data_IF_693941926686
#
_entry.id   IF_693941926686
#
_cell.length_a   1.000
_cell.length_b   1.000
_cell.length_c   1.000
_cell.angle_alpha   90.00
_cell.angle_beta   90.00
_cell.angle_gamma   90.00
#
_symmetry.space_group_name_H-M   'P 1'
#
loop_
_entity.id
_entity.type
_entity.pdbx_description
1 polymer ?
#
# COMPACT_ATOMS: atom_id res chain seq x y z
N UNK A 1 -35.23 5.90 7.15
CA UNK A 1 -34.86 4.74 6.89
C UNK A 1 -33.06 5.02 6.97
N UNK A 2 -32.41 4.47 7.32
CA UNK A 2 -31.21 4.74 7.72
C UNK A 2 -30.52 4.28 5.89
N UNK A 3 -29.81 5.25 5.24
CA UNK A 3 -29.63 5.45 4.05
C UNK A 3 -27.55 4.81 3.86
N UNK A 4 -27.51 4.41 4.93
CA UNK A 4 -26.52 4.23 4.62
C UNK A 4 -25.98 2.87 4.36
N UNK A 5 -25.31 2.12 3.54
CA UNK A 5 -25.44 0.96 3.35
C UNK A 5 -24.32 0.69 4.45
N UNK A 6 -24.00 -0.85 4.63
CA UNK A 6 -23.22 -1.76 5.30
C UNK A 6 -21.89 -1.81 4.59
N UNK A 7 -21.83 -2.02 3.48
CA UNK A 7 -20.82 -2.24 2.63
C UNK A 7 -20.00 -0.99 2.73
N UNK A 8 -18.63 -1.17 2.86
CA UNK A 8 -17.69 0.28 2.72
C UNK A 8 -16.34 -0.60 2.12
N UNK A 9 -16.41 -0.60 0.98
CA UNK A 9 -15.77 -1.18 -0.48
C UNK A 9 -14.17 -0.23 0.24
N UNK A 10 -13.06 -0.79 0.35
CA UNK A 10 -11.77 -0.29 0.21
C UNK A 10 -11.14 -0.38 1.57
N UNK A 11 -12.13 0.00 2.87
CA UNK A 11 -11.60 -0.34 3.96
C UNK A 11 -11.02 -1.16 4.48
N UNK A 12 -10.16 -1.56 5.77
CA UNK A 12 -10.10 -2.76 6.77
C UNK A 12 -11.17 -2.81 7.31
N UNK A 13 -11.84 -4.14 7.20
CA UNK A 13 -13.14 -4.32 7.77
C UNK A 13 -12.00 -4.81 8.76
N UNK A 14 -12.81 -4.30 9.91
CA UNK A 14 -12.35 -4.33 11.38
C UNK A 14 -13.87 -4.72 12.71
N UNK A 15 -14.99 -4.83 11.78
CA UNK A 15 -15.96 -5.30 12.17
C UNK A 15 -16.32 -7.09 11.79
N UNK A 16 -16.57 -7.66 12.99
CA UNK A 16 -16.61 -8.70 13.02
C UNK A 16 -17.73 -9.32 12.16
N UNK A 17 -19.32 -8.46 11.86
CA UNK A 17 -19.86 -8.90 11.21
C UNK A 17 -19.93 -8.56 9.77
N UNK A 18 -19.19 -8.13 9.44
CA UNK A 18 -18.84 -7.88 8.13
C UNK A 18 -17.73 -8.46 7.37
N UNK A 19 -16.81 -9.35 8.45
CA UNK A 19 -15.74 -10.33 8.04
C UNK A 19 -16.22 -11.62 7.69
N UNK A 20 -16.32 -12.21 6.57
CA UNK A 20 -16.93 -13.53 6.08
C UNK A 20 -15.35 -14.39 5.46
N UNK A 21 -15.70 -15.66 6.10
CA UNK A 21 -15.40 -16.38 5.47
C UNK A 21 -13.59 -16.44 5.96
N UNK A 22 -12.53 -16.61 5.63
CA UNK A 22 -11.06 -16.63 6.34
C UNK A 22 -10.17 -17.45 6.98
N UNK A 23 -11.87 -18.70 7.53
CA UNK A 23 -11.37 -19.67 8.90
C UNK A 23 -10.12 -20.69 8.04
N UNK A 24 -9.87 -21.21 7.08
CA UNK A 24 -8.77 -21.86 6.87
C UNK A 24 -7.03 -20.67 6.88
N UNK A 25 -7.43 -19.76 6.45
CA UNK A 25 -6.20 -18.89 6.31
C UNK A 25 -6.26 -18.26 7.76
N UNK A 26 -6.99 -17.92 8.85
CA UNK A 26 -6.63 -18.04 10.15
C UNK A 26 -5.73 -19.08 11.07
N UNK A 27 -6.49 -20.01 10.51
CA UNK A 27 -5.97 -21.64 11.08
C UNK A 27 -5.01 -21.80 10.57
N UNK A 28 -4.52 -21.50 9.71
CA UNK A 28 -3.20 -21.62 9.26
C UNK A 28 -1.99 -20.61 9.68
N UNK A 29 -2.98 -19.49 10.09
CA UNK A 29 -1.86 -18.26 10.48
C UNK A 29 -1.65 -18.41 12.20
N UNK A 30 -2.81 -19.24 12.40
CA UNK A 30 -2.83 -19.29 14.32
C UNK A 30 -1.91 -20.65 14.14
N UNK A 31 -1.73 -21.76 13.69
CA UNK A 31 -0.95 -23.13 13.20
C UNK A 31 0.47 -22.34 13.57
N UNK A 32 0.88 -21.44 12.36
CA UNK A 32 2.02 -21.38 11.95
C UNK A 32 2.88 -20.30 13.56
N UNK A 33 2.08 -19.72 13.78
CA UNK A 33 2.37 -18.50 14.99
C UNK A 33 2.44 -19.12 16.02
N UNK A 34 1.77 -20.01 16.34
CA UNK A 34 1.92 -20.94 17.68
C UNK A 34 3.42 -21.91 17.65
N UNK A 35 3.97 -21.93 15.97
CA UNK A 35 5.32 -22.67 16.44
C UNK A 35 6.35 -21.94 16.27
N UNK A 36 5.91 -20.48 16.47
CA UNK A 36 7.07 -19.57 16.20
C UNK A 36 7.80 -19.49 14.71
N UNK A 37 6.87 -19.55 13.91
CA UNK A 37 6.98 -19.80 12.31
C UNK A 37 6.38 -17.77 11.64
N UNK A 38 7.20 -17.42 10.81
CA UNK A 38 6.75 -16.17 9.91
C UNK A 38 5.79 -16.56 9.06
N UNK A 39 4.96 -15.94 8.83
CA UNK A 39 4.16 -15.85 7.25
C UNK A 39 3.93 -14.69 6.57
N UNK A 40 3.76 -14.26 5.62
CA UNK A 40 4.19 -13.46 4.90
C UNK A 40 2.62 -13.23 3.95
N UNK A 41 1.67 -12.84 4.02
CA UNK A 41 0.10 -12.70 3.57
C UNK A 41 0.52 -11.95 2.64
N UNK A 42 0.94 -12.66 1.06
CA UNK A 42 0.52 -11.78 -0.08
C UNK A 42 -0.88 -12.35 -1.13
N UNK A 43 -0.89 -11.27 -2.07
CA UNK A 43 -2.24 -11.39 -2.87
C UNK A 43 -2.52 -10.35 -3.45
N UNK A 44 -3.53 -9.73 -4.37
CA UNK A 44 -3.91 -8.72 -4.93
C UNK A 44 -4.67 -7.68 -4.26
N UNK A 45 -4.19 -6.82 -4.72
CA UNK A 45 -4.67 -5.28 -4.25
C UNK A 45 -6.42 -5.53 -3.79
N UNK A 46 -6.60 -4.85 -2.41
CA UNK A 46 -7.59 -5.06 -1.93
C UNK A 46 -8.27 -6.46 -1.76
N UNK A 47 -8.10 -7.40 -1.67
CA UNK A 47 -7.96 -8.84 -1.27
C UNK A 47 -8.18 -9.11 -0.05
N UNK A 48 -8.25 -7.89 1.30
CA UNK A 48 -8.42 -8.47 2.57
C UNK A 48 -7.13 -8.50 3.29
N UNK A 49 -6.05 -8.56 3.16
CA UNK A 49 -5.07 -9.06 3.94
C UNK A 49 -4.80 -8.04 5.13
N UNK A 50 -5.22 -6.82 5.21
CA UNK A 50 -5.06 -5.96 6.28
C UNK A 50 -6.40 -6.23 7.24
N UNK A 51 -7.71 -6.52 6.59
CA UNK A 51 -8.26 -7.18 7.43
C UNK A 51 -8.22 -8.67 7.83
N UNK A 52 -7.54 -9.24 7.16
CA UNK A 52 -7.17 -10.52 7.77
C UNK A 52 -6.24 -10.88 9.14
N UNK A 53 -4.97 -9.77 8.62
CA UNK A 53 -4.30 -9.13 9.86
C UNK A 53 -4.65 -8.83 11.27
N UNK A 54 -5.88 -7.72 10.72
CA UNK A 54 -6.77 -7.10 11.93
C UNK A 54 -7.40 -7.89 13.01
N UNK A 55 -8.07 -9.29 12.22
CA UNK A 55 -8.49 -10.73 12.62
C UNK A 55 -7.96 -10.96 13.24
N UNK A 56 -6.70 -11.72 13.12
CA UNK A 56 -6.34 -12.13 13.57
C UNK A 56 -5.28 -11.87 14.78
N UNK A 57 -5.12 -10.42 14.78
CA UNK A 57 -4.41 -10.24 16.03
C UNK A 57 -5.56 -9.65 17.32
N UNK A 58 -6.82 -9.26 17.20
CA UNK A 58 -7.78 -8.52 17.69
C UNK A 58 -9.04 -10.00 18.34
N UNK A 59 -9.22 -10.68 17.23
CA UNK A 59 -10.37 -11.56 17.21
C UNK A 59 -10.48 -13.16 17.36
N UNK A 60 -9.20 -13.74 16.45
CA UNK A 60 -8.79 -14.95 16.63
C UNK A 60 -9.01 -15.21 17.92
N UNK A 61 -9.39 -16.66 17.84
CA UNK A 61 -9.14 -17.57 19.42
C UNK A 61 -8.00 -18.37 19.44
N UNK A 62 -6.65 -17.85 19.95
CA UNK A 62 -5.39 -17.39 19.93
C UNK A 62 -4.97 -18.68 21.27
N UNK A 63 -4.21 -19.38 21.23
CA UNK A 63 -4.00 -20.23 22.89
C UNK A 63 -3.18 -19.13 23.62
N UNK A 64 -3.26 -19.25 24.80
CA UNK A 64 -3.03 -18.25 26.28
C UNK A 64 -1.40 -17.69 26.35
N UNK A 65 -0.85 -18.76 25.69
CA UNK A 65 0.60 -18.26 25.34
C UNK A 65 1.09 -17.30 24.66
N UNK A 66 -0.10 -16.98 23.31
CA UNK A 66 0.01 -16.53 22.10
C UNK A 66 0.33 -14.69 22.49
N UNK A 67 1.36 -14.04 22.69
CA UNK A 67 0.80 -12.58 23.02
C UNK A 67 1.18 -11.67 21.76
N UNK A 68 0.28 -11.53 20.91
CA UNK A 68 -0.15 -10.49 19.73
C UNK A 68 -0.23 -9.15 19.41
N UNK A 69 0.42 -8.59 18.62
CA UNK A 69 0.58 -6.96 18.37
C UNK A 69 0.18 -6.68 16.95
N UNK A 70 -0.77 -5.67 16.76
CA UNK A 70 -1.04 -5.70 15.52
C UNK A 70 -0.48 -4.31 14.85
N UNK A 71 0.29 -3.65 13.78
CA UNK A 71 0.99 -3.06 13.72
C UNK A 71 0.77 -2.23 12.43
N UNK A 72 -0.10 -1.12 12.25
CA UNK A 72 -0.23 -0.51 10.65
C UNK A 72 0.91 0.30 10.33
N UNK A 73 1.60 0.31 9.52
CA UNK A 73 2.99 1.31 9.04
C UNK A 73 2.76 1.94 8.55
N UNK A 74 1.82 2.16 8.06
CA UNK A 74 0.77 3.54 7.58
C UNK A 74 0.36 4.80 8.71
N UNK A 75 1.04 4.28 9.96
CA UNK A 75 1.04 5.77 11.41
C UNK A 75 2.00 6.12 11.43
N UNK A 76 2.32 7.42 11.10
CA UNK A 76 3.23 8.50 11.59
C UNK A 76 4.30 8.06 12.53
N UNK A 77 3.67 7.66 13.47
CA UNK A 77 3.94 6.96 15.29
C UNK A 77 5.10 5.91 14.90
N UNK A 78 5.02 4.86 13.87
CA UNK A 78 5.81 3.84 13.37
C UNK A 78 7.17 4.26 11.94
N UNK A 79 6.95 5.58 12.65
CA UNK A 79 8.15 6.41 11.17
C UNK A 79 9.84 6.30 11.93
N UNK A 80 9.49 6.16 13.11
CA UNK A 80 10.56 6.09 14.01
C UNK A 80 11.28 4.37 14.00
N UNK A 81 12.77 4.16 14.46
CA UNK A 81 12.93 2.88 15.02
C UNK A 81 12.02 3.02 16.45
N UNK A 82 12.65 3.92 17.25
CA UNK A 82 11.64 3.79 18.73
C UNK A 82 10.57 4.05 19.01
N UNK A 83 9.58 4.73 18.15
CA UNK A 83 8.21 4.79 17.84
C UNK A 83 7.84 2.94 17.73
N UNK A 84 8.41 2.92 16.90
CA UNK A 84 8.14 1.38 16.07
C UNK A 84 8.37 0.56 17.36
N UNK A 85 9.46 0.26 17.95
CA UNK A 85 9.79 -0.92 18.80
C UNK A 85 9.14 -0.46 20.15
N UNK A 86 9.08 0.64 20.34
CA UNK A 86 7.71 0.82 21.82
C UNK A 86 6.54 0.73 21.09
N UNK A 87 5.83 0.75 20.20
CA UNK A 87 4.37 0.52 19.97
C UNK A 87 4.01 -0.94 20.17
N UNK A 88 4.96 -2.07 19.42
CA UNK A 88 5.42 -3.03 19.31
C UNK A 88 5.34 -3.45 20.90
N UNK A 89 6.23 -2.94 22.13
CA UNK A 89 6.59 -3.66 23.25
C UNK A 89 5.55 -3.10 24.07
N UNK A 90 4.33 -2.19 23.46
CA UNK A 90 3.23 -1.39 24.54
C UNK A 90 2.42 -2.53 23.86
N UNK A 91 1.99 -3.01 22.77
CA UNK A 91 0.99 -3.60 22.13
C UNK A 91 0.92 -5.57 22.92
N UNK A 92 2.41 -5.63 23.02
CA UNK A 92 2.54 -7.08 23.90
C UNK A 92 2.51 -7.26 25.06
N UNK A 93 2.91 -5.91 26.14
CA UNK A 93 3.12 -5.56 27.54
C UNK A 93 1.55 -5.48 27.63
N UNK A 94 0.28 -5.36 27.06
CA UNK A 94 -0.96 -5.15 26.79
C UNK A 94 -1.70 -6.39 26.82
N UNK A 95 -1.37 -7.67 26.17
CA UNK A 95 -1.04 -9.42 26.03
C UNK A 95 -0.85 -9.84 27.71
N UNK A 96 0.47 -9.21 27.86
CA UNK A 96 0.65 -10.23 28.92
C UNK A 96 0.66 -9.70 30.16
N UNK A 97 -0.20 -8.84 30.63
CA UNK A 97 -0.64 -8.34 32.30
C UNK A 97 0.20 -7.55 32.27
N UNK A 98 0.92 -6.50 31.68
CA UNK A 98 1.33 -5.41 32.23
C UNK A 98 3.10 -5.99 32.58
N UNK A 99 3.50 -7.15 32.61
CA UNK A 99 4.33 -7.63 33.08
C UNK A 99 5.67 -6.96 32.59
N UNK A 100 5.78 -6.53 31.63
CA UNK A 100 7.05 -5.91 30.57
C UNK A 100 6.90 -4.45 30.21
N UNK A 101 6.63 -3.54 31.02
CA UNK A 101 7.05 -1.92 31.13
C UNK A 101 8.11 -1.52 29.96
N UNK A 102 7.60 -0.93 28.76
CA UNK A 102 8.75 -0.51 27.91
C UNK A 102 9.42 0.64 28.53
N UNK A 103 10.39 0.78 28.01
CA UNK A 103 11.62 2.10 28.14
C UNK A 103 10.78 3.12 27.81
N UNK A 104 11.07 4.33 28.15
CA UNK A 104 10.90 5.74 27.62
C UNK A 104 11.29 5.82 26.17
N UNK A 105 12.47 5.19 25.87
CA UNK A 105 13.19 5.05 24.19
C UNK A 105 13.55 3.54 24.26
N UNK A 106 13.56 2.98 23.29
CA UNK A 106 13.87 1.69 22.94
C UNK A 106 14.60 1.63 22.00
N UNK A 107 15.88 0.86 21.75
CA UNK A 107 16.72 0.52 21.01
C UNK A 107 16.37 -0.29 20.45
N UNK A 108 17.26 -1.43 19.61
CA UNK A 108 17.58 -2.89 19.37
C UNK A 108 17.64 -3.54 20.03
N UNK A 109 18.84 -3.42 20.62
CA UNK A 109 19.30 -4.04 21.89
C UNK A 109 18.49 -4.72 23.03
N UNK A 110 17.76 -2.98 23.35
CA UNK A 110 16.38 -3.41 24.41
C UNK A 110 15.37 -3.81 24.02
N UNK A 111 14.94 -4.38 22.73
CA UNK A 111 13.81 -4.66 22.34
C UNK A 111 14.18 -6.11 22.54
N UNK A 112 15.75 -6.58 21.64
CA UNK A 112 15.97 -7.80 21.61
C UNK A 112 16.15 -8.37 23.31
N UNK A 113 16.15 -7.89 24.00
CA UNK A 113 16.39 -8.42 25.67
C UNK A 113 15.08 -8.59 26.11
N UNK A 114 14.31 -7.74 25.91
CA UNK A 114 12.75 -7.67 25.99
C UNK A 114 11.81 -8.89 25.32
N UNK A 115 12.12 -8.96 24.37
CA UNK A 115 11.43 -10.19 23.37
C UNK A 115 12.08 -11.67 23.88
N UNK A 116 13.05 -11.36 23.89
CA UNK A 116 14.05 -12.80 24.91
C UNK A 116 13.37 -13.25 25.93
N UNK A 117 13.16 -12.14 27.11
CA UNK A 117 12.39 -12.29 28.28
C UNK A 117 11.01 -12.92 27.87
N UNK A 118 10.06 -12.01 27.07
CA UNK A 118 8.88 -12.88 26.83
C UNK A 118 8.73 -13.99 26.50
N UNK A 119 9.85 -14.50 25.48
CA UNK A 119 9.76 -16.39 25.13
C UNK A 119 10.29 -16.87 26.16
N UNK A 120 11.13 -16.28 27.28
CA UNK A 120 11.89 -17.79 28.29
C UNK A 120 10.69 -17.47 29.38
N UNK A 121 9.30 -16.46 29.44
CA UNK A 121 8.43 -16.26 30.34
C UNK A 121 7.47 -17.56 29.89
N UNK A 122 7.38 -18.14 28.74
CA UNK A 122 6.94 -18.80 28.41
C UNK A 122 5.68 -18.56 27.40
N UNK A 123 5.39 -17.09 26.82
CA UNK A 123 4.60 -16.65 25.89
C UNK A 123 5.50 -16.87 24.54
N UNK A 124 4.78 -16.43 23.39
CA UNK A 124 5.37 -16.75 22.01
C UNK A 124 5.28 -15.50 21.27
N UNK A 125 5.68 -14.06 21.46
CA UNK A 125 5.58 -13.13 20.97
C UNK A 125 5.39 -12.83 19.59
N UNK A 126 4.74 -12.60 19.07
CA UNK A 126 4.01 -12.18 17.76
C UNK A 126 3.51 -11.19 16.97
N UNK A 127 3.88 -10.33 15.98
CA UNK A 127 3.95 -9.22 15.13
C UNK A 127 3.29 -9.14 14.08
N UNK A 128 2.10 -8.62 14.05
CA UNK A 128 1.41 -8.47 12.70
C UNK A 128 1.87 -7.07 11.72
N UNK A 129 2.70 -7.21 10.97
CA UNK A 129 3.01 -5.91 10.24
C UNK A 129 2.04 -5.95 9.15
N UNK A 130 1.33 -4.37 9.08
CA UNK A 130 0.38 -3.97 7.89
C UNK A 130 1.44 -3.40 7.16
N UNK A 131 0.86 -3.10 5.26
CA UNK A 131 1.92 -2.46 4.62
C UNK A 131 3.19 -2.68 4.82
N UNK A 132 4.50 -3.56 5.19
CA UNK A 132 5.55 -3.55 5.30
C UNK A 132 6.80 -2.94 4.65
N UNK A 133 5.98 -3.08 3.38
CA UNK A 133 6.66 -2.02 2.23
C UNK A 133 7.38 -0.78 2.98
N UNK A 134 6.26 0.08 4.07
CA UNK A 134 6.45 1.26 4.32
C UNK A 134 8.18 0.95 5.27
N UNK A 135 8.45 0.20 5.87
CA UNK A 135 10.24 0.22 6.36
C UNK A 135 10.92 -0.17 5.41
N UNK A 136 10.66 -0.61 4.00
CA UNK A 136 11.59 -0.71 2.96
C UNK A 136 11.88 0.41 2.35
N UNK A 137 10.88 1.24 2.30
CA UNK A 137 11.22 2.65 1.15
C UNK A 137 12.12 3.63 2.53
N UNK A 138 12.55 3.09 3.31
CA UNK A 138 12.80 4.37 4.69
C UNK A 138 14.40 3.45 5.15
N UNK A 139 15.43 3.64 4.48
CA UNK A 139 16.39 2.56 4.62
C UNK A 139 17.34 3.60 5.37
N UNK A 140 17.23 5.07 5.58
CA UNK A 140 18.16 5.64 6.07
C UNK A 140 17.50 5.40 8.18
N UNK A 141 16.25 4.95 8.41
CA UNK A 141 15.34 4.83 9.31
C UNK A 141 15.33 3.08 10.00
N UNK A 142 15.16 2.73 8.62
CA UNK A 142 15.45 1.10 9.17
C UNK A 142 16.25 0.31 8.14
N UNK A 143 17.25 0.75 8.26
CA UNK A 143 18.57 0.04 7.87
C UNK A 143 18.53 -1.74 7.96
N UNK A 144 20.04 -2.08 7.23
CA UNK A 144 20.47 -3.55 6.99
C UNK A 144 20.33 -4.34 8.67
N UNK A 145 20.94 -3.53 9.75
CA UNK A 145 21.08 -3.87 11.16
C UNK A 145 19.86 -4.12 11.91
N UNK A 146 18.82 -2.92 11.67
CA UNK A 146 17.96 -3.05 12.20
C UNK A 146 16.82 -4.85 11.74
N UNK A 147 17.11 -4.92 10.52
CA UNK A 147 16.93 -5.88 9.66
C UNK A 147 17.12 -7.54 9.65
N UNK A 148 18.54 -7.71 9.95
CA UNK A 148 19.43 -8.07 10.67
C UNK A 148 18.70 -8.89 12.06
N UNK A 149 18.87 -7.75 12.68
CA UNK A 149 18.44 -8.40 14.29
C UNK A 149 17.00 -8.57 14.55
N UNK A 150 15.92 -8.47 13.72
CA UNK A 150 14.86 -9.04 13.48
C UNK A 150 14.90 -10.36 12.36
N UNK A 151 15.98 -10.57 11.94
CA UNK A 151 15.80 -11.76 11.14
C UNK A 151 16.29 -13.03 12.08
N UNK A 152 17.20 -12.54 13.09
CA UNK A 152 18.28 -13.72 13.99
C UNK A 152 16.94 -13.86 14.60
N UNK A 153 15.94 -13.15 15.39
CA UNK A 153 14.58 -13.41 16.73
C UNK A 153 13.93 -14.27 15.30
N UNK A 154 13.57 -13.97 14.58
CA UNK A 154 12.34 -14.78 13.54
C UNK A 154 12.90 -15.97 13.07
N UNK A 155 14.10 -16.20 12.82
CA UNK A 155 14.85 -17.82 12.74
C UNK A 155 15.27 -18.59 13.36
N UNK A 156 14.97 -18.11 15.04
CA UNK A 156 15.17 -18.86 16.47
C UNK A 156 13.86 -18.91 16.81
N UNK A 157 12.72 -18.60 16.12
CA UNK A 157 11.33 -18.74 16.11
C UNK A 157 11.34 -18.18 17.25
N UNK A 158 11.72 -17.37 18.36
CA UNK A 158 12.25 -16.07 19.26
C UNK A 158 11.10 -15.31 19.06
N UNK A 159 10.85 -14.57 17.94
CA UNK A 159 9.51 -13.78 17.75
C UNK A 159 9.00 -14.37 15.86
N UNK A 160 7.85 -14.03 16.15
CA UNK A 160 7.10 -14.36 14.54
C UNK A 160 6.77 -13.16 14.44
N UNK A 161 6.54 -12.88 12.66
CA UNK A 161 5.87 -12.05 12.15
C UNK A 161 4.92 -12.78 11.38
N UNK A 162 3.94 -12.00 10.58
CA UNK A 162 2.68 -12.40 10.28
C UNK A 162 2.71 -10.79 9.17
N UNK A 163 3.42 -10.79 8.56
CA UNK A 163 3.34 -9.73 7.33
C UNK A 163 2.43 -9.05 6.54
N UNK A 164 1.66 -7.94 5.82
CA UNK A 164 0.77 -7.80 4.66
C UNK A 164 2.06 -6.66 3.93
N UNK A 165 1.92 -7.19 3.05
CA UNK A 165 2.83 -6.17 1.82
C UNK A 165 2.05 -6.01 0.60
N UNK A 166 2.06 -5.39 -0.52
CA UNK A 166 1.38 -4.96 -1.74
C UNK A 166 1.94 -5.14 -2.52
N UNK A 167 3.49 -4.96 -2.64
CA UNK A 167 4.35 -5.67 -3.22
C UNK A 167 4.81 -7.00 -3.03
N UNK A 168 5.20 -7.86 -3.83
CA UNK A 168 5.21 -9.33 -3.86
C UNK A 168 6.64 -9.37 -3.14
N UNK A 169 7.16 -10.85 -2.37
CA UNK A 169 8.24 -9.48 -1.31
C UNK A 169 9.38 -10.69 -3.01
N UNK A 170 8.80 -11.08 -3.85
CA UNK A 170 9.89 -11.17 -5.05
C UNK A 170 10.20 -9.70 -5.83
N UNK A 171 9.51 -8.92 -6.03
CA UNK A 171 9.51 -7.62 -6.24
C UNK A 171 10.29 -7.05 -6.15
N UNK A 172 10.79 -6.67 -4.29
CA UNK A 172 10.97 -6.05 -3.59
C UNK A 172 12.66 -6.58 -3.73
N UNK A 173 12.97 -7.53 -3.96
CA UNK A 173 13.92 -8.09 -4.47
C UNK A 173 14.89 -7.76 -5.44
N UNK A 174 14.05 -7.03 -6.57
CA UNK A 174 14.92 -6.68 -7.85
C UNK A 174 15.04 -4.95 -7.68
N UNK A 175 14.78 -4.02 -7.34
CA UNK A 175 14.73 -2.77 -7.08
C UNK A 175 16.07 -2.37 -6.45
N UNK A 176 16.36 -3.16 -5.23
CA UNK A 176 17.64 -2.74 -4.62
C UNK A 176 18.99 -3.95 -4.63
N UNK A 177 18.66 -4.93 -5.79
CA UNK A 177 20.14 -5.56 -6.20
C UNK A 177 20.60 -7.03 -4.76
N UNK A 178 20.13 -6.77 -3.91
CA UNK A 178 19.81 -8.11 -2.72
C UNK A 178 18.58 -7.99 -2.09
N UNK A 179 18.41 -9.52 -2.41
CA UNK A 179 17.36 -9.90 -1.29
C UNK A 179 17.85 -9.87 -0.01
N UNK A 180 16.73 -8.77 0.64
CA UNK A 180 17.13 -8.83 1.98
C UNK A 180 16.28 -9.81 3.20
N UNK A 181 17.93 -10.14 3.72
CA UNK A 181 17.95 -11.80 4.29
C UNK A 181 16.76 -11.87 5.13
N UNK A 182 16.21 -10.75 5.27
CA UNK A 182 14.51 -10.87 6.56
C UNK A 182 14.03 -11.29 5.98
N UNK A 183 13.46 -11.00 4.63
CA UNK A 183 12.56 -11.56 3.37
C UNK A 183 12.62 -13.36 3.80
N UNK A 184 13.84 -13.66 3.69
CA UNK A 184 14.11 -15.43 3.90
C UNK A 184 13.44 -16.28 4.77
N UNK A 185 12.92 -15.23 6.09
CA UNK A 185 12.20 -16.33 7.20
C UNK A 185 10.70 -16.76 7.20
N UNK A 186 10.09 -16.21 6.09
CA UNK A 186 8.74 -16.07 6.04
C UNK A 186 8.33 -17.25 4.69
N UNK A 187 7.10 -17.95 5.52
CA UNK A 187 6.83 -18.89 4.26
C UNK A 187 5.37 -18.05 3.79
N UNK A 188 5.25 -18.23 2.35
CA UNK A 188 4.02 -17.41 1.84
C UNK A 188 2.79 -18.03 1.98
N UNK A 189 1.79 -16.88 2.88
CA UNK A 189 -0.18 -17.65 2.38
C UNK A 189 -0.45 -16.49 1.28
N UNK A 190 -1.27 -17.35 0.50
CA UNK A 190 -1.43 -16.24 -0.86
C UNK A 190 -3.13 -16.36 -0.45
N UNK A 191 -3.26 -14.54 -0.36
CA UNK A 191 -5.29 -14.75 -0.59
C UNK A 191 -5.29 -14.92 -1.86
N UNK A 192 -6.52 -15.40 -2.12
CA UNK A 192 -7.17 -15.74 -3.69
C UNK A 192 -9.18 -14.94 -2.76
N UNK A 193 -9.39 -14.46 -3.90
CA UNK A 193 -10.95 -14.94 -3.67
C UNK A 193 -11.69 -15.22 -2.69
N UNK A 194 -12.91 -14.83 -1.63
CA UNK A 194 -13.44 -15.61 -0.67
C UNK A 194 -14.22 -16.77 -1.16
N UNK A 195 -14.17 -18.17 -0.97
CA UNK A 195 -14.92 -19.12 -0.81
C UNK A 195 -16.56 -18.84 -1.25
N UNK A 196 -17.04 -19.43 -2.37
CA UNK A 196 -18.22 -19.24 -3.14
C UNK A 196 -19.11 -18.78 -1.83
N UNK A 197 -19.65 -19.58 -0.92
CA UNK A 197 -20.58 -19.58 0.28
C UNK A 197 -20.24 -18.15 1.08
N UNK A 198 -18.83 -17.70 1.22
CA UNK A 198 -18.60 -16.61 2.00
C UNK A 198 -18.35 -15.60 1.46
N UNK A 199 -18.27 -15.50 -0.02
CA UNK A 199 -18.42 -14.69 -1.04
C UNK A 199 -20.51 -14.31 -1.26
N UNK A 200 -20.94 -15.22 -1.37
CA UNK A 200 -22.91 -15.42 -1.18
C UNK A 200 -23.19 -14.53 0.19
N UNK A 201 -22.60 -15.15 1.34
CA UNK A 201 -22.95 -14.73 2.92
C UNK A 201 -22.86 -12.85 2.69
N UNK A 202 -21.81 -12.67 2.23
CA UNK A 202 -21.20 -11.44 1.94
C UNK A 202 -22.18 -10.70 1.91
N UNK A 203 -23.18 -10.75 0.14
CA UNK A 203 -24.03 -10.40 -0.40
C UNK A 203 -25.31 -10.56 0.33
N UNK A 204 -25.35 -11.38 1.40
CA UNK A 204 -26.60 -11.19 1.60
C UNK A 204 -26.95 -11.35 3.04
N UNK A 205 -26.16 -11.81 4.06
CA UNK A 205 -26.59 -11.18 5.17
C UNK A 205 -26.15 -9.97 6.02
N UNK A 206 -25.84 -9.21 5.01
CA UNK A 206 -25.89 -7.81 5.60
C UNK A 206 -27.50 -7.33 5.40
N UNK A 207 -28.46 -7.94 4.68
CA UNK A 207 -29.92 -7.59 4.05
C UNK A 207 -30.79 -8.49 5.16
N UNK A 208 -30.06 -9.44 5.61
CA UNK A 208 -30.96 -9.73 6.57
C UNK A 208 -30.64 -10.03 8.41
N UNK A 209 -29.90 -8.62 8.48
CA UNK A 209 -29.75 -8.17 9.77
C UNK A 209 -30.43 -6.47 9.53
N UNK A 210 -30.72 -6.62 8.67
CA UNK A 210 -31.52 -5.16 8.72
C UNK A 210 -33.12 -5.24 8.19
N UNK A 211 -33.56 -5.13 8.96
CA UNK A 211 -35.22 -5.80 9.02
C UNK A 211 -35.69 -4.56 8.28
N UNK A 212 -35.53 -3.21 7.74
CA UNK A 212 -35.86 -2.66 6.66
C UNK A 212 -35.56 -2.51 5.97
N UNK A 213 -35.20 -3.98 5.05
CA UNK A 213 -34.44 -4.00 3.77
C UNK A 213 -35.26 -5.77 3.67
N UNK A 214 -35.35 -5.13 2.23
CA UNK A 214 -35.94 -6.99 1.34
C UNK A 214 -34.66 -7.31 1.46
N UNK A 215 -34.07 -9.11 1.36
CA UNK A 215 -33.05 -9.76 0.26
C UNK A 215 -33.58 -9.54 -0.58
N UNK A 216 -31.79 -9.49 -1.56
CA UNK A 216 -32.07 -9.56 -2.88
C UNK A 216 -32.02 -10.69 -3.73
N UNK A 217 -33.35 -10.88 -4.81
CA UNK A 217 -33.52 -11.75 -5.52
C UNK A 217 -31.95 -13.12 -5.64
N UNK A 218 -32.33 -14.38 -5.61
CA UNK A 218 -30.87 -15.14 -5.73
C UNK A 218 -30.37 -15.30 -6.66
N UNK A 219 -31.53 -14.52 -7.85
CA UNK A 219 -30.98 -14.32 -9.04
C UNK A 219 -30.17 -13.08 -9.61
N UNK A 220 -30.05 -12.26 -8.50
CA UNK A 220 -29.44 -10.60 -8.67
C UNK A 220 -28.20 -10.85 -7.84
N UNK A 221 -28.31 -12.33 -6.61
CA UNK A 221 -26.69 -11.95 -5.85
C UNK A 221 -26.13 -12.96 -6.83
N UNK A 222 -26.55 -14.13 -7.92
CA UNK A 222 -25.75 -14.51 -8.47
C UNK A 222 -24.78 -13.96 -9.50
N UNK A 223 -26.05 -12.94 -9.75
CA UNK A 223 -25.32 -12.26 -11.08
C UNK A 223 -24.15 -11.14 -10.70
N UNK A 224 -24.65 -10.74 -9.37
CA UNK A 224 -23.33 -9.55 -9.08
C UNK A 224 -21.93 -10.98 -8.46
N UNK A 225 -22.22 -12.11 -8.20
CA UNK A 225 -21.39 -12.91 -8.53
C UNK A 225 -20.44 -12.96 -9.54
N UNK A 226 -20.94 -13.60 -10.46
CA UNK A 226 -20.79 -13.69 -11.61
C UNK A 226 -20.12 -12.22 -12.29
N UNK A 227 -20.65 -10.89 -11.95
CA UNK A 227 -19.88 -9.84 -12.84
C UNK A 227 -18.51 -9.38 -11.57
N UNK A 228 -18.75 -9.80 -10.36
CA UNK A 228 -18.14 -9.19 -9.60
C UNK A 228 -16.38 -10.45 -8.93
N UNK A 229 -16.90 -11.84 -9.38
CA UNK A 229 -16.14 -12.48 -9.03
C UNK A 229 -16.06 -13.04 -7.21
N UNK A 230 -15.32 -13.62 -6.92
CA UNK A 230 -15.27 -13.80 -5.21
C UNK A 230 -14.95 -12.89 -4.52
N UNK A 231 -13.76 -11.39 -5.21
CA UNK A 231 -13.11 -10.69 -4.78
C UNK A 231 -13.54 -9.35 -4.35
N UNK A 232 -13.68 -9.80 -2.38
CA UNK A 232 -13.91 -9.01 -1.24
C UNK A 232 -14.06 -7.41 -1.67
N UNK A 233 -13.51 -6.80 -2.36
CA UNK A 233 -13.28 -5.25 -2.64
C UNK A 233 -14.77 -5.46 -3.59
N UNK A 234 -14.61 -6.20 -4.92
CA UNK A 234 -15.48 -6.11 -5.65
C UNK A 234 -16.94 -6.94 -5.39
N UNK A 235 -17.16 -7.69 -4.22
CA UNK A 235 -18.25 -7.91 -3.65
C UNK A 235 -19.13 -6.94 -2.83
N UNK A 236 -18.14 -5.83 -1.70
CA UNK A 236 -18.41 -4.97 -1.81
C UNK A 236 -18.87 -3.69 -2.36
N UNK A 237 -18.27 -3.79 -3.36
CA UNK A 237 -18.99 -2.95 -4.57
C UNK A 237 -20.13 -3.25 -4.86
N UNK A 238 -20.15 -4.54 -5.15
CA UNK A 238 -21.81 -4.76 -5.63
C UNK A 238 -22.92 -4.95 -4.76
N UNK A 239 -22.52 -5.81 -3.49
CA UNK A 239 -23.07 -5.36 -2.35
C UNK A 239 -23.84 -4.06 -1.81
N UNK A 240 -23.08 -2.71 -2.30
CA UNK A 240 -23.70 -1.71 -2.43
C UNK A 240 -23.94 -1.22 -3.25
N UNK A 241 -24.27 -1.41 -4.04
CA UNK A 241 -24.92 -1.23 -5.95
C UNK A 241 -26.39 -2.12 -5.31
N UNK A 242 -26.37 -3.49 -4.97
CA UNK A 242 -27.57 -3.79 -4.48
C UNK A 242 -28.28 -3.25 -3.60
N UNK A 243 -27.83 -2.92 -2.61
CA UNK A 243 -28.53 -1.90 -0.87
C UNK A 243 -29.27 -1.16 -1.72
N UNK A 244 -28.43 0.22 -3.13
CA UNK A 244 -28.77 1.42 -3.14
C UNK A 244 -30.10 1.07 -4.28
N UNK A 245 -30.30 0.07 -5.39
CA UNK A 245 -30.92 -0.37 -6.18
C UNK A 245 -32.11 -0.96 -6.19
N UNK A 246 -32.31 -1.71 -5.05
CA UNK A 246 -33.16 -2.31 -4.33
C UNK A 246 -33.67 -3.70 -5.14
N UNK A 247 -35.05 -4.01 -5.54
CA UNK A 247 -35.72 -5.34 -6.66
C UNK A 247 -35.03 -4.54 -7.50
N UNK A 248 -33.65 -5.03 -8.25
CA UNK A 248 -33.66 -4.44 -9.58
C UNK A 248 -34.17 -4.76 -10.93
N UNK A 249 -33.60 -3.94 -11.82
CA UNK A 249 -33.55 -4.18 -13.07
C UNK A 249 -31.97 -4.41 -13.57
N UNK A 250 -32.11 -5.31 -13.88
CA UNK A 250 -30.53 -5.84 -14.35
C UNK A 250 -29.37 -5.28 -15.16
N UNK A 251 -30.25 -4.48 -15.73
CA UNK A 251 -29.54 -3.76 -16.83
C UNK A 251 -29.01 -2.16 -16.47
N UNK A 252 -29.97 -1.84 -14.78
CA UNK A 252 -29.33 -0.03 -14.01
C UNK A 252 -28.39 -1.22 -13.37
N UNK A 253 -28.53 -2.20 -12.44
CA UNK A 253 -27.33 -2.79 -11.95
C UNK A 253 -25.92 -2.55 -12.63
N UNK A 254 -26.12 -3.76 -13.35
CA UNK A 254 -24.84 -3.79 -14.83
C UNK A 254 -24.58 -2.68 -14.69
N UNK A 255 -25.24 -1.74 -15.34
CA UNK A 255 -24.36 0.11 -15.73
C UNK A 255 -24.08 0.43 -14.20
N UNK A 256 -24.57 0.55 -13.11
CA UNK A 256 -23.89 1.04 -11.80
C UNK A 256 -22.83 0.31 -11.26
N UNK A 257 -22.56 -0.44 -11.14
CA UNK A 257 -21.32 -1.58 -10.96
C UNK A 257 -20.17 -1.45 -12.19
N UNK A 258 -20.57 -1.26 -13.55
CA UNK A 258 -19.88 -1.11 -14.10
C UNK A 258 -18.59 0.33 -14.25
N UNK A 259 -19.47 1.20 -13.91
CA UNK A 259 -18.85 2.22 -13.77
C UNK A 259 -17.87 2.73 -12.17
N UNK A 260 -18.85 2.21 -10.89
CA UNK A 260 -18.24 1.64 -10.20
C UNK A 260 -16.67 0.92 -10.37
N UNK A 261 -16.53 -0.08 -10.94
CA UNK A 261 -15.51 -1.28 -10.94
C UNK A 261 -14.39 0.10 -11.45
N UNK A 262 -14.48 0.24 -12.43
CA UNK A 262 -14.02 1.01 -13.50
C UNK A 262 -12.23 1.63 -13.34
N UNK A 263 -12.48 2.40 -12.04
CA UNK A 263 -11.39 3.33 -11.56
C UNK A 263 -10.58 2.03 -10.71
N UNK A 264 -11.17 1.16 -9.63
CA UNK A 264 -10.45 0.27 -9.00
C UNK A 264 -9.83 -0.76 -9.80
N UNK A 265 -10.63 -1.36 -10.70
CA UNK A 265 -9.99 -2.43 -11.94
C UNK A 265 -8.82 -1.78 -12.92
N UNK A 266 -8.60 -0.46 -12.95
CA UNK A 266 -7.08 0.23 -13.44
C UNK A 266 -6.35 0.25 -12.71
N UNK A 267 -6.46 0.20 -11.17
CA UNK A 267 -5.37 0.19 -10.14
C UNK A 267 -5.13 -1.12 -10.17
N UNK A 268 -5.72 -2.05 -9.86
CA UNK A 268 -5.38 -3.67 -9.95
C UNK A 268 -4.23 -3.86 -11.36
N UNK A 269 -5.18 -3.69 -12.62
CA UNK A 269 -3.96 -3.40 -13.65
C UNK A 269 -3.28 -3.15 -14.18
N UNK A 270 -2.69 -1.79 -13.32
CA UNK A 270 -1.08 -1.16 -12.87
C UNK A 270 -0.27 -2.06 -12.14
N UNK A 271 -0.78 -2.28 -10.59
CA UNK A 271 -0.32 -3.42 -10.27
C UNK A 271 0.95 -4.28 -10.69
N UNK A 272 -0.10 -5.07 -11.83
CA UNK A 272 0.43 -5.93 -12.48
C UNK A 272 1.47 -5.86 -13.51
N UNK A 273 2.26 -7.04 -13.69
CA UNK A 273 3.74 -6.61 -14.46
C UNK A 273 3.53 -7.05 -15.70
N UNK A 274 3.96 -6.31 -16.77
CA UNK A 274 4.05 -7.03 -18.04
C UNK A 274 3.69 -7.89 -18.49
N UNK A 275 4.31 -9.23 -18.22
CA UNK A 275 4.20 -10.76 -18.53
C UNK A 275 2.38 -11.01 -18.14
N UNK A 276 2.04 -10.32 -16.53
CA UNK A 276 0.92 -10.67 -16.20
C UNK A 276 -0.06 -9.84 -16.97
N UNK A 277 0.09 -8.75 -17.45
CA UNK A 277 -1.18 -7.84 -18.22
C UNK A 277 -1.30 -8.78 -19.56
N UNK A 278 -0.06 -9.29 -19.99
CA UNK A 278 -0.35 -9.85 -21.27
C UNK A 278 -0.94 -11.26 -21.19
N UNK A 279 -0.51 -12.02 -20.34
CA UNK A 279 -0.76 -13.53 -19.75
C UNK A 279 -2.98 -13.14 -19.66
N UNK A 280 -3.21 -11.87 -18.81
CA UNK A 280 -4.23 -12.14 -18.26
C UNK A 280 -5.07 -11.71 -19.45
N UNK A 281 -4.68 -10.74 -20.48
CA UNK A 281 -5.37 -10.46 -21.76
C UNK A 281 -5.84 -11.46 -23.02
N UNK A 282 -4.70 -12.51 -23.09
CA UNK A 282 -4.48 -13.68 -23.83
C UNK A 282 -5.69 -14.80 -23.15
N UNK A 283 -5.94 -14.56 -21.72
CA UNK A 283 -6.63 -15.46 -21.34
C UNK A 283 -8.10 -14.61 -21.27
N UNK A 284 -8.72 -13.63 -21.42
CA UNK A 284 -9.49 -13.04 -21.94
C UNK A 284 -10.24 -12.72 -23.15
N UNK A 285 -8.91 -13.11 -24.27
CA UNK A 285 -8.97 -12.85 -25.50
C UNK A 285 -9.79 -14.26 -26.26
N UNK A 286 -9.34 -15.82 -25.54
CA UNK A 286 -8.97 -16.97 -25.93
C UNK A 286 -7.77 -17.25 -26.76
N UNK A 287 -6.67 -16.45 -26.87
CA UNK A 287 -5.59 -16.71 -27.24
C UNK A 287 -4.40 -17.21 -26.75
N UNK A 288 -4.41 -18.43 -26.54
CA UNK A 288 -4.17 -19.16 -25.86
C UNK A 288 -2.99 -20.15 -25.47
N UNK A 289 -2.87 -19.98 -26.75
CA UNK A 289 -1.42 -21.00 -28.05
C UNK A 289 -0.29 -20.20 -28.07
N UNK A 290 0.57 -19.68 -26.88
CA UNK A 290 1.84 -19.54 -26.80
C UNK A 290 2.96 -20.16 -26.13
N UNK A 291 4.10 -20.09 -26.28
CA UNK A 291 5.18 -20.77 -25.59
C UNK A 291 5.07 -20.27 -23.49
N UNK A 292 4.93 -21.58 -22.64
CA UNK A 292 4.71 -21.39 -21.54
C UNK A 292 3.56 -21.08 -20.93
N UNK A 293 2.57 -21.06 -21.72
CA UNK A 293 0.96 -20.96 -21.53
C UNK A 293 0.72 -20.79 -20.18
N UNK A 294 1.30 -22.63 -19.54
CA UNK A 294 0.80 -23.20 -18.65
C UNK A 294 1.24 -22.43 -16.90
N UNK A 295 2.41 -22.10 -17.07
CA UNK A 295 3.08 -21.21 -16.05
C UNK A 295 2.94 -20.00 -16.00
N UNK A 296 2.08 -19.53 -16.95
CA UNK A 296 1.49 -17.59 -17.03
C UNK A 296 0.36 -17.92 -16.72
N UNK A 297 -0.88 -19.27 -17.24
CA UNK A 297 -1.98 -19.76 -16.14
C UNK A 297 -1.63 -20.03 -14.67
N UNK A 298 -0.31 -20.56 -14.62
CA UNK A 298 -0.34 -21.28 -12.65
C UNK A 298 -0.54 -19.85 -12.32
N UNK A 299 0.42 -19.16 -12.66
CA UNK A 299 0.86 -17.46 -12.09
C UNK A 299 -0.29 -16.90 -11.72
N UNK A 300 -1.27 -16.46 -12.75
CA UNK A 300 -2.41 -16.22 -12.75
C UNK A 300 -3.54 -16.78 -11.71
N UNK A 301 -3.05 -17.94 -11.55
CA UNK A 301 -4.45 -18.75 -10.70
C UNK A 301 -3.94 -18.14 -9.28
N UNK A 302 -2.36 -18.41 -9.29
CA UNK A 302 -1.25 -18.67 -7.73
C UNK A 302 -1.67 -16.83 -7.19
N UNK A 303 -1.37 -15.87 -8.00
CA UNK A 303 -2.24 -14.40 -7.83
C UNK A 303 -3.52 -14.00 -7.51
N UNK A 304 -4.40 -15.14 -7.65
CA UNK A 304 -5.71 -14.84 -7.45
C UNK A 304 -6.72 -14.09 -8.85
N UNK A 305 -5.97 -13.92 -9.81
CA UNK A 305 -6.45 -13.00 -11.07
C UNK A 305 -7.30 -14.37 -12.04
N UNK A 306 -6.97 -15.38 -11.68
CA UNK A 306 -8.28 -16.53 -12.59
C UNK A 306 -8.34 -17.50 -11.45
N UNK A 307 -9.29 -18.54 -12.00
CA UNK A 307 -9.81 -19.10 -11.16
C UNK A 307 -10.43 -20.34 -12.14
N UNK A 308 -10.20 -21.90 -11.64
CA UNK A 308 -10.59 -22.54 -12.45
C UNK A 308 -12.07 -22.99 -12.68
N UNK A 309 -12.42 -22.93 -13.83
CA UNK A 309 -13.81 -22.66 -14.57
C UNK A 309 -14.61 -24.32 -14.73
N UNK A 310 -15.49 -24.14 -15.63
CA UNK A 310 -16.36 -25.82 -15.95
C UNK A 310 -14.96 -26.16 -16.43
N UNK A 311 -15.48 -27.82 -16.12
CA UNK A 311 -13.95 -28.26 -16.82
C UNK A 311 -12.71 -28.44 -16.68
N UNK A 312 -12.29 -27.39 -15.21
CA UNK A 312 -11.14 -26.79 -14.86
C UNK A 312 -10.69 -26.27 -15.85
N UNK A 313 -11.23 -25.82 -16.65
CA UNK A 313 -10.20 -24.64 -17.73
C UNK A 313 -10.56 -23.36 -16.96
N UNK A 314 -9.19 -22.67 -17.21
CA UNK A 314 -9.08 -21.03 -16.29
C UNK A 314 -9.62 -20.37 -17.15
N UNK A 315 -10.64 -19.62 -16.34
CA UNK A 315 -11.31 -17.96 -16.70
C UNK A 315 -11.01 -16.69 -15.70
N UNK A 316 -10.73 -15.42 -16.25
CA UNK A 316 -10.81 -14.83 -14.79
C UNK A 316 -11.35 -14.30 -13.90
N UNK A 317 -11.06 -13.79 -12.86
CA UNK A 317 -12.12 -14.19 -11.16
C UNK A 317 -13.61 -13.57 -11.54
N UNK A 318 -13.82 -12.79 -12.75
CA UNK A 318 -14.62 -11.78 -12.97
C UNK A 318 -15.15 -11.38 -14.52
N UNK A 319 -16.32 -11.56 -14.71
CA UNK A 319 -16.93 -11.38 -16.14
C UNK A 319 -16.50 -10.28 -16.66
N UNK A 320 -16.85 -8.69 -15.70
CA UNK A 320 -16.30 -7.23 -16.06
C UNK A 320 -15.03 -7.74 -16.33
N UNK A 321 -14.12 -8.09 -15.34
CA UNK A 321 -12.77 -7.66 -15.69
C UNK A 321 -12.46 -8.45 -17.30
N UNK A 322 -12.98 -9.58 -17.39
CA UNK A 322 -12.99 -10.18 -18.78
C UNK A 322 -13.21 -9.02 -20.06
N UNK A 323 -14.78 -8.32 -19.99
CA UNK A 323 -15.05 -7.71 -20.87
C UNK A 323 -14.47 -6.49 -20.75
N UNK A 324 -13.82 -6.20 -19.91
CA UNK A 324 -12.84 -4.83 -19.90
C UNK A 324 -11.81 -4.69 -20.32
N UNK A 325 -11.33 -5.99 -20.33
CA UNK A 325 -9.58 -6.29 -21.30
C UNK A 325 -10.46 -6.58 -22.57
N UNK A 326 -10.77 -7.61 -22.74
CA UNK A 326 -11.70 -7.74 -24.30
C UNK A 326 -11.80 -6.40 -25.27
N UNK A 327 -12.50 -5.06 -24.37
CA UNK A 327 -13.15 -4.31 -24.98
C UNK A 327 -11.53 -3.27 -25.43
N UNK A 328 -10.56 -3.66 -24.58
CA UNK A 328 -8.91 -2.58 -24.59
C UNK A 328 -9.47 -1.35 -24.06
N UNK A 329 -10.60 -1.07 -22.81
CA UNK A 329 -10.60 -0.12 -22.31
C UNK A 329 -9.51 0.37 -21.24
N UNK A 330 -8.91 -0.56 -21.28
CA UNK A 330 -7.42 -0.41 -20.42
C UNK A 330 -6.54 0.94 -20.62
N UNK A 331 -6.57 0.84 -22.39
CA UNK A 331 -5.39 1.76 -23.49
C UNK A 331 -6.19 3.38 -23.08
N UNK A 332 -7.40 3.13 -23.09
CA UNK A 332 -8.31 4.39 -23.52
C UNK A 332 -8.20 5.32 -21.87
N UNK A 333 -7.74 4.85 -20.64
CA UNK A 333 -7.03 5.57 -19.84
C UNK A 333 -5.47 6.16 -19.84
N UNK A 334 -5.11 5.29 -20.16
CA UNK A 334 -3.38 5.44 -20.49
C UNK A 334 -3.16 7.04 -21.39
N UNK A 335 -4.17 6.81 -22.24
CA UNK A 335 -4.08 8.03 -23.43
C UNK A 335 -4.78 9.17 -22.56
N UNK A 336 -5.40 9.29 -21.33
CA UNK A 336 -5.93 10.55 -20.60
C UNK A 336 -5.34 10.60 -19.50
N UNK A 337 -4.20 9.89 -19.41
CA UNK A 337 -2.93 10.46 -18.33
C UNK A 337 -2.30 11.69 -18.99
N UNK A 338 -1.95 12.97 -18.47
CA UNK A 338 -1.07 13.37 -19.29
C UNK A 338 0.32 13.07 -19.38
N UNK A 339 0.53 12.39 -20.43
CA UNK A 339 1.79 12.24 -20.68
C UNK A 339 2.75 13.48 -20.12
N UNK A 340 3.65 13.32 -19.01
CA UNK A 340 4.48 14.42 -18.51
C UNK A 340 5.60 14.51 -19.60
N UNK A 341 5.29 15.26 -20.56
CA UNK A 341 6.32 15.27 -21.70
C UNK A 341 7.66 14.80 -21.37
N UNK A 342 8.22 13.81 -21.40
CA UNK A 342 9.78 13.84 -21.21
C UNK A 342 9.59 15.37 -22.48
N UNK A 343 10.64 16.20 -22.12
CA UNK A 343 10.91 17.53 -23.21
C UNK A 343 11.35 16.82 -24.61
N UNK A 344 10.57 16.76 -25.68
CA UNK A 344 10.81 16.73 -26.73
C UNK A 344 11.61 17.52 -27.45
N UNK A 345 13.33 17.11 -27.77
CA UNK A 345 14.39 17.22 -28.49
C UNK A 345 13.91 18.25 -30.26
N UNK A 346 13.11 19.55 -29.65
CA UNK A 346 13.21 20.09 -30.86
C UNK A 346 14.15 21.30 -31.24
N UNK A 347 14.61 20.68 -32.32
CA UNK A 347 15.43 21.67 -32.82
C UNK A 347 15.00 23.12 -32.87
N UNK A 348 16.18 23.82 -32.88
CA UNK A 348 16.54 25.50 -32.64
C UNK A 348 15.49 25.90 -33.32
N UNK A 349 14.66 26.57 -32.77
CA UNK A 349 13.67 27.80 -33.33
C UNK A 349 14.88 29.02 -32.92
N UNK A 350 15.04 29.81 -33.99
CA UNK A 350 15.53 30.92 -34.40
C UNK A 350 14.64 31.73 -33.95
N UNK A 351 15.11 32.66 -32.49
CA UNK A 351 14.23 33.28 -31.90
C UNK A 351 14.66 34.83 -32.56
N UNK A 352 13.63 35.79 -33.31
CA UNK A 352 13.78 37.08 -33.53
C UNK A 352 14.14 38.01 -32.68
N UNK A 353 15.53 38.90 -32.77
CA UNK A 353 15.89 39.50 -31.41
C UNK A 353 15.43 40.81 -30.81
N UNK A 354 14.25 40.91 -31.59
CA UNK A 354 13.32 42.16 -31.29
C UNK A 354 12.20 42.64 -30.58
N UNK A 355 11.93 41.46 -29.91
CA UNK A 355 10.72 41.57 -28.89
C UNK A 355 11.01 41.62 -27.11
N UNK A 356 10.89 41.80 -26.45
CA UNK A 356 10.86 42.00 -25.12
C UNK A 356 10.15 41.31 -24.55
N UNK A 357 10.28 40.05 -23.19
CA UNK A 357 9.65 39.22 -22.78
C UNK A 357 8.94 39.63 -21.35
N UNK A 358 7.68 39.18 -21.17
CA UNK A 358 6.83 39.98 -20.40
C UNK A 358 6.90 39.95 -18.80
N UNK A 359 6.62 41.15 -18.10
CA UNK A 359 7.00 41.50 -17.04
C UNK A 359 6.91 41.27 -15.68
N UNK A 360 6.32 40.29 -15.48
CA UNK A 360 6.05 39.83 -13.63
C UNK A 360 7.06 38.90 -12.82
N UNK A 361 8.23 38.45 -14.06
CA UNK A 361 9.63 37.57 -13.14
C UNK A 361 10.44 38.42 -12.93
N UNK A 362 10.92 39.20 -13.44
CA UNK A 362 12.05 39.74 -12.80
C UNK A 362 11.83 40.55 -11.26
N UNK A 363 11.04 41.42 -11.51
CA UNK A 363 10.80 41.42 -9.59
C UNK A 363 11.13 40.39 -8.34
N UNK A 364 10.54 39.47 -8.72
CA UNK A 364 11.59 38.34 -7.53
C UNK A 364 12.55 37.88 -7.42
N UNK A 365 13.20 37.84 -8.60
CA UNK A 365 14.54 37.55 -8.59
C UNK A 365 15.71 38.72 -8.15
N UNK A 366 14.98 39.89 -8.80
CA UNK A 366 15.06 41.39 -8.27
C UNK A 366 15.35 41.12 -7.08
N UNK A 367 14.36 41.00 -6.56
CA UNK A 367 14.12 41.59 -4.92
C UNK A 367 14.93 40.77 -4.01
N UNK A 368 15.16 39.68 -4.66
CA UNK A 368 16.27 38.32 -3.74
C UNK A 368 17.64 38.45 -4.23
N UNK A 369 17.84 38.86 -5.16
CA UNK A 369 19.56 39.60 -5.48
C UNK A 369 19.54 40.77 -4.32
N UNK A 370 18.94 41.75 -4.41
CA UNK A 370 18.84 42.50 -3.99
C UNK A 370 19.71 42.52 -2.01
N UNK A 371 18.32 41.38 -1.51
CA UNK A 371 18.46 41.03 -0.44
C UNK A 371 19.63 40.42 0.16
N UNK A 372 20.31 39.71 -0.93
CA UNK A 372 21.32 39.35 -0.75
C UNK A 372 22.50 40.00 -0.58
N UNK A 373 23.00 41.04 -1.24
CA UNK A 373 23.93 42.02 -1.77
C UNK A 373 23.82 42.87 -0.37
N UNK A 374 22.70 43.08 0.26
CA UNK A 374 22.71 44.17 1.32
C UNK A 374 22.94 43.26 2.47
N UNK A 375 23.08 42.09 2.61
CA UNK A 375 23.07 40.70 3.90
C UNK A 375 24.80 40.59 3.52
N UNK A 376 25.20 40.64 2.32
CA UNK A 376 27.05 40.47 2.05
C UNK A 376 27.47 41.92 2.48
N UNK A 377 27.09 42.87 2.26
CA UNK A 377 27.01 44.38 2.70
C UNK A 377 27.38 44.89 4.03
N UNK A 378 26.09 43.95 4.77
CA UNK A 378 25.88 44.28 6.02
C UNK A 378 26.64 43.16 6.84
N UNK A 379 27.52 42.08 6.72
CA UNK A 379 28.29 41.10 7.18
C UNK A 379 29.83 41.83 7.09
N UNK A 380 30.17 42.90 6.65
CA UNK A 380 31.28 43.75 7.15
C UNK A 380 31.29 44.87 8.37
N UNK A 381 29.83 44.60 8.95
CA UNK A 381 30.05 45.19 9.54
C UNK A 381 29.18 44.52 10.99
N UNK A 382 28.69 43.21 10.82
CA UNK A 382 28.28 42.70 12.02
C UNK A 382 29.07 41.37 12.54
N UNK A 383 28.83 40.94 13.50
CA UNK A 383 30.09 40.21 13.86
C UNK A 383 28.93 38.02 13.32
N UNK A 384 29.98 37.49 13.64
CA UNK A 384 29.61 36.07 12.31
C UNK A 384 28.13 35.54 13.26
N UNK A 385 28.02 35.67 14.56
CA UNK A 385 26.53 35.30 14.75
C UNK A 385 25.56 35.63 14.17
N UNK A 386 25.34 37.71 13.66
CA UNK A 386 24.48 37.69 13.31
C UNK A 386 24.35 37.24 11.63
N UNK A 387 25.52 37.51 11.54
CA UNK A 387 25.51 36.72 9.75
C UNK A 387 25.05 35.09 9.17
N UNK A 388 25.66 34.47 10.29
CA UNK A 388 24.68 33.19 10.43
C UNK A 388 23.15 32.67 10.57
N UNK A 389 22.71 33.47 11.21
CA UNK A 389 20.77 34.14 11.12
C UNK A 389 20.62 33.92 10.27
N UNK A 390 21.40 35.43 9.62
CA UNK A 390 20.79 35.96 8.14
C UNK A 390 20.44 35.35 7.07
N UNK A 391 22.14 34.05 7.15
CA UNK A 391 21.81 33.29 6.09
C UNK A 391 20.92 31.77 6.05
N UNK A 392 20.57 31.48 7.68
CA UNK A 392 19.75 30.54 7.67
C UNK A 392 17.95 31.55 7.75
N UNK A 393 17.93 32.59 7.80
CA UNK A 393 16.62 33.13 7.09
C UNK A 393 16.49 33.15 5.70
N UNK A 394 17.71 33.21 5.27
CA UNK A 394 17.60 33.31 3.80
C UNK A 394 17.60 32.26 3.11
N UNK A 395 18.12 30.91 3.29
CA UNK A 395 17.58 29.26 3.40
C UNK A 395 16.26 28.91 3.28
N UNK A 396 16.00 29.82 4.73
CA UNK A 396 14.30 29.62 5.16
C UNK A 396 13.84 29.78 4.19
N UNK A 397 13.36 31.15 3.55
CA UNK A 397 12.41 32.05 2.62
C UNK A 397 12.62 31.35 1.47
N UNK A 398 13.94 31.21 1.02
CA UNK A 398 13.89 30.00 -0.17
C UNK A 398 13.03 29.42 -0.68
N UNK A 399 13.59 28.27 0.73
CA UNK A 399 12.61 26.35 1.35
C UNK A 399 11.44 26.77 0.92
N UNK A 400 10.65 27.82 1.52
CA UNK A 400 9.23 28.11 1.27
C UNK A 400 8.70 28.56 -0.22
N UNK A 401 9.22 29.64 -0.49
CA UNK A 401 8.93 29.89 -2.47
C UNK A 401 9.70 28.82 -3.24
N UNK A 402 10.45 27.71 -2.82
CA UNK A 402 10.77 26.39 -3.53
C UNK A 402 9.17 25.50 -3.27
N UNK A 403 8.61 25.24 -2.14
CA UNK A 403 8.00 24.94 -1.79
C UNK A 403 6.51 25.12 -2.20
N UNK A 404 6.23 26.33 -2.42
CA UNK A 404 4.90 27.16 -2.82
C UNK A 404 5.04 27.12 -4.40
N UNK A 405 6.18 26.80 -5.28
CA UNK A 405 6.62 26.60 -6.38
C UNK A 405 6.39 27.54 -7.62
N UNK A 406 6.71 28.57 -7.02
CA UNK A 406 7.54 29.98 -7.43
C UNK A 406 8.42 29.86 -7.43
N UNK A 407 9.78 28.85 -7.42
CA UNK A 407 10.74 29.16 -8.23
C UNK A 407 10.86 27.62 -8.06
N UNK A 408 11.91 27.25 -9.58
CA UNK A 408 12.30 25.80 -9.57
C UNK A 408 13.24 25.46 -8.81
N UNK A 409 13.32 24.06 -8.43
CA UNK A 409 14.45 23.44 -7.41
C UNK A 409 15.78 23.83 -7.71
N UNK A 410 15.91 24.00 -9.44
CA UNK A 410 17.35 23.88 -10.15
C UNK A 410 17.61 25.39 -10.71
N UNK A 411 16.86 26.50 -10.87
CA UNK A 411 17.20 27.92 -10.55
C UNK A 411 18.05 27.85 -8.88
N UNK A 412 17.06 28.17 -8.00
CA UNK A 412 17.62 28.33 -6.97
C UNK A 412 19.07 27.55 -6.71
N UNK A 413 19.86 26.27 -6.74
CA UNK A 413 20.48 25.41 -7.23
C UNK A 413 21.95 26.52 -7.86
N UNK A 414 20.97 26.50 -9.10
CA UNK A 414 21.64 27.56 -9.70
C UNK A 414 22.77 28.84 -9.21
N UNK A 415 21.47 29.84 -8.85
CA UNK A 415 21.44 30.91 -8.25
C UNK A 415 22.62 30.80 -6.84
N UNK A 416 22.35 29.96 -5.85
CA UNK A 416 22.98 29.79 -4.98
C UNK A 416 24.47 29.19 -5.06
N UNK A 417 24.72 28.46 -6.23
CA UNK A 417 26.08 28.25 -6.41
C UNK A 417 26.71 29.38 -7.16
N UNK A 418 25.63 30.41 -7.85
CA UNK A 418 26.63 31.52 -8.35
C UNK A 418 26.93 32.61 -7.11
N UNK A 419 26.32 32.70 -6.35
CA UNK A 419 26.63 33.22 -5.01
C UNK A 419 28.09 32.81 -4.29
N UNK A 420 27.59 31.41 -4.05
CA UNK A 420 28.97 31.01 -3.60
C UNK A 420 30.26 31.19 -3.83
N UNK A 421 29.99 31.09 -5.48
CA UNK A 421 31.11 31.79 -6.29
C UNK A 421 31.46 32.88 -5.80
N UNK A 422 31.35 33.75 -5.97
CA UNK A 422 30.83 35.46 -6.01
C UNK A 422 31.62 35.54 -4.88
N UNK A 423 31.22 34.78 -3.71
CA UNK A 423 31.69 35.28 -2.38
C UNK A 423 32.71 34.71 -1.69
N UNK A 424 33.46 33.49 -2.51
CA UNK A 424 34.13 33.06 -2.05
C UNK A 424 35.28 33.18 -2.85
N UNK A 425 34.87 33.69 -4.02
CA UNK A 425 36.32 34.18 -4.47
C UNK A 425 37.07 33.14 -5.02
N UNK A 426 36.78 32.52 -6.51
CA UNK A 426 37.49 31.29 -6.90
C UNK A 426 38.02 30.20 -6.13
#
# INVERSE_FOLDING_TARGET
MSNNSPYIPGNTVRDTDMFYGRIDELAELTNAIGKGSSKAVVGLRRIGKSSLLYHLAHHAVLPDHIAITYIDLLDARYHTVSGLLGGILHGLNQVTNHRYSPPDSVDITGFTTIITRIKSDGYQPVICLDELERLMIHPETFNRDFFEAWRALGSMGTLAFVTASRVRITDVVQHNGSTSPFTNIFTQLTLAGLQPNAARALLTEPFRRAPERNEPPAAHVDYALTLSGCHPYFLQLAGDTLWHVGSVNREQFRQRISAAIRGPMQQLWDDLSPTEQAAAVRLATGKGAVPNWEDEIANLLHIGLAESGFNNQPRLFSDLLREWLQKGSFQQSASLRPIAKTPDTKKPTILDPTQPPPHPFYASAFIFLVGLAVIALLSQWLGWGVFSVLIFLAIYLAYTLVGEGKISGREFLDALDKWIRNFLGQ
#
